data_IF_876723396943
#
_entry.id   IF_876723396943
#
_cell.length_a   1.000
_cell.length_b   1.000
_cell.length_c   1.000
_cell.angle_alpha   90.00
_cell.angle_beta   90.00
_cell.angle_gamma   90.00
#
_symmetry.space_group_name_H-M   'P 1'
#
loop_
_entity.id
_entity.type
_entity.pdbx_description
1 polymer ?
#
# COMPACT_ATOMS: atom_id res chain seq x y z
N UNK A 1 9.74 -14.30 5.64
CA UNK A 1 9.20 -13.78 4.36
C UNK A 1 8.33 -12.50 4.78
N UNK A 2 7.26 -12.83 5.71
CA UNK A 2 6.16 -11.55 6.33
C UNK A 2 6.76 -10.61 6.85
N UNK A 3 7.83 -10.40 7.17
CA UNK A 3 8.49 -9.22 7.27
C UNK A 3 9.15 -8.49 6.45
N UNK A 4 9.50 -9.37 5.13
CA UNK A 4 9.89 -8.51 4.17
C UNK A 4 8.48 -7.85 3.36
N UNK A 5 7.32 -9.00 3.48
CA UNK A 5 6.04 -8.54 2.99
C UNK A 5 5.96 -7.07 3.19
N UNK A 6 4.86 -7.06 4.78
CA UNK A 6 5.25 -5.81 4.88
C UNK A 6 6.08 -4.57 4.84
N UNK A 7 7.37 -4.64 5.04
CA UNK A 7 8.37 -3.56 4.75
C UNK A 7 8.39 -3.20 3.20
N UNK A 8 8.34 -4.57 2.62
CA UNK A 8 7.94 -3.88 1.31
C UNK A 8 6.85 -2.94 1.11
N UNK A 9 5.90 -3.37 1.39
CA UNK A 9 4.32 -2.51 1.46
C UNK A 9 4.25 -1.19 1.86
N UNK A 10 4.91 -0.71 2.83
CA UNK A 10 5.36 0.15 4.05
C UNK A 10 5.89 1.03 3.23
N UNK A 11 7.39 0.66 2.68
CA UNK A 11 8.13 1.46 1.77
C UNK A 11 7.09 1.91 0.49
N UNK A 12 6.58 0.91 -0.80
CA UNK A 12 5.69 1.46 -1.28
C UNK A 12 4.61 2.20 -1.37
N UNK A 13 3.80 2.80 -0.42
CA UNK A 13 2.62 3.49 0.35
C UNK A 13 3.46 4.33 1.04
N UNK A 14 4.44 4.48 1.53
CA UNK A 14 5.15 5.73 1.77
C UNK A 14 6.00 6.60 1.03
N UNK A 15 6.15 5.67 -0.10
CA UNK A 15 7.13 6.53 -1.40
C UNK A 15 5.40 7.28 -2.31
N UNK A 16 4.24 6.46 -2.22
CA UNK A 16 3.23 6.62 -2.89
C UNK A 16 2.48 8.26 -2.19
N UNK A 17 1.94 8.38 -0.68
CA UNK A 17 1.93 9.06 -0.42
C UNK A 17 2.52 10.39 -0.18
N UNK A 18 3.85 10.37 -0.70
CA UNK A 18 5.04 11.31 -0.65
C UNK A 18 4.74 12.04 -2.38
N UNK A 19 4.35 11.09 -2.95
CA UNK A 19 4.30 11.55 -4.81
C UNK A 19 2.83 11.12 -5.13
N UNK A 20 1.88 11.68 -4.30
CA UNK A 20 0.59 10.89 -5.25
C UNK A 20 0.30 11.37 -6.36
N UNK A 21 0.93 12.35 -7.18
CA UNK A 21 0.82 12.66 -8.52
C UNK A 21 1.52 12.10 -9.67
N UNK A 22 2.13 10.96 -9.19
CA UNK A 22 3.08 10.14 -9.88
C UNK A 22 2.14 8.73 -10.44
N UNK A 23 2.51 9.13 -11.68
CA UNK A 23 1.39 7.47 -12.06
C UNK A 23 1.09 6.00 -11.02
N UNK A 24 1.93 5.88 -11.38
CA UNK A 24 2.35 4.50 -10.47
C UNK A 24 1.52 4.81 -8.73
N UNK A 25 2.23 5.99 -8.01
CA UNK A 25 1.42 6.41 -6.97
C UNK A 25 -0.10 6.58 -6.78
N UNK A 26 -0.61 6.71 -8.35
CA UNK A 26 -2.02 7.39 -7.92
C UNK A 26 -2.60 5.72 -8.20
N UNK A 27 -2.14 4.94 -8.93
CA UNK A 27 -2.30 3.77 -9.19
C UNK A 27 -2.40 2.92 -8.06
N UNK A 28 -1.44 2.86 -7.41
CA UNK A 28 -0.91 2.16 -5.64
C UNK A 28 -2.15 2.75 -4.48
N UNK A 29 -2.07 4.31 -4.83
CA UNK A 29 -3.26 4.68 -3.43
C UNK A 29 -4.35 4.68 -3.64
N UNK A 30 -5.00 4.28 -5.38
CA UNK A 30 -6.40 3.98 -5.68
C UNK A 30 -6.87 2.65 -5.17
N UNK A 31 -6.02 2.14 -4.57
CA UNK A 31 -6.61 0.57 -4.27
C UNK A 31 -6.66 0.73 -2.44
N UNK A 32 -6.61 1.85 -1.97
CA UNK A 32 -6.83 1.88 -0.48
C UNK A 32 -8.01 1.90 -0.51
N UNK A 33 -8.71 1.27 0.11
CA UNK A 33 -10.65 1.68 0.61
C UNK A 33 -10.23 3.58 0.90
N UNK A 34 -11.56 4.00 0.66
CA UNK A 34 -11.41 5.75 0.98
C UNK A 34 -11.74 6.00 2.65
N UNK A 35 -12.16 4.74 3.65
CA UNK A 35 -11.72 5.28 4.92
C UNK A 35 -10.36 5.37 5.18
N UNK A 36 -9.47 5.19 4.76
CA UNK A 36 -8.23 5.44 5.13
C UNK A 36 -7.66 7.06 4.16
N UNK A 37 -7.28 8.12 4.63
CA UNK A 37 -7.61 9.43 4.16
C UNK A 37 -5.86 9.53 3.63
N UNK A 38 -5.68 9.05 2.94
CA UNK A 38 -4.51 8.94 1.78
C UNK A 38 -3.85 10.15 1.42
N UNK A 39 -4.23 11.27 1.65
CA UNK A 39 -4.30 12.59 0.73
C UNK A 39 -4.80 13.76 1.65
N UNK A 40 -4.73 13.13 3.00
CA UNK A 40 -4.45 14.68 4.17
C UNK A 40 -3.35 15.63 4.12
N UNK A 41 -3.75 16.74 4.56
CA UNK A 41 -2.79 17.75 4.03
C UNK A 41 -1.57 17.42 5.05
N UNK A 42 -1.79 17.06 6.10
CA UNK A 42 -0.80 16.61 6.82
C UNK A 42 -0.06 15.27 6.46
N UNK A 43 1.41 15.62 5.99
CA UNK A 43 2.18 14.32 5.89
C UNK A 43 2.08 13.33 6.99
N UNK A 44 2.11 13.29 8.27
CA UNK A 44 2.14 12.47 9.74
C UNK A 44 0.58 11.83 9.52
N UNK A 45 -0.77 12.50 8.84
CA UNK A 45 -1.62 11.98 8.96
C UNK A 45 -1.97 10.66 7.63
N UNK A 46 -1.06 11.24 6.71
CA UNK A 46 -1.03 10.16 5.35
C UNK A 46 -0.56 8.68 6.04
N UNK A 47 1.17 9.36 7.13
CA UNK A 47 1.61 8.27 7.12
C UNK A 47 0.93 6.89 8.27
N UNK A 48 -0.11 7.78 9.12
CA UNK A 48 -1.43 6.99 10.00
C UNK A 48 -2.10 6.58 8.98
N UNK A 49 -2.38 6.89 8.03
CA UNK A 49 -3.19 6.32 7.19
C UNK A 49 -2.66 4.71 6.71
N UNK A 50 -1.33 5.36 6.61
CA UNK A 50 -0.87 3.83 5.78
C UNK A 50 -0.23 2.84 6.53
N UNK A 51 -0.56 3.40 8.01
CA UNK A 51 0.35 2.27 9.32
C UNK A 51 -1.18 1.83 9.27
N UNK A 52 -1.85 2.34 8.95
CA UNK A 52 -3.46 1.78 9.48
C UNK A 52 -4.14 0.94 8.34
N UNK A 53 -3.70 1.19 7.47
CA UNK A 53 -3.98 0.30 6.51
C UNK A 53 -3.68 -1.15 5.98
N UNK A 54 -1.90 -0.97 6.25
CA UNK A 54 -1.08 -2.19 5.94
C UNK A 54 -1.22 -2.79 7.51
N UNK A 55 -1.43 -2.56 8.69
CA UNK A 55 -2.37 -3.58 9.80
C UNK A 55 -3.19 -4.12 9.54
N UNK A 56 -4.17 -3.72 9.38
CA UNK A 56 -5.44 -3.99 8.85
C UNK A 56 -5.62 -5.19 8.03
N UNK A 57 -4.92 -5.23 7.35
CA UNK A 57 -4.30 -6.46 6.34
C UNK A 57 -4.36 -7.88 7.38
N UNK A 58 -4.94 -8.36 6.27
CA UNK A 58 -4.99 -10.62 6.54
C UNK A 58 -3.67 -10.92 6.07
N UNK A 59 -3.59 -11.59 6.31
CA UNK A 59 -2.43 -12.32 5.99
C UNK A 59 -2.02 -12.90 4.58
N UNK A 60 -3.01 -13.42 4.19
CA UNK A 60 -3.75 -13.24 2.53
C UNK A 60 -3.89 -12.70 2.08
N UNK A 61 -4.49 -11.32 2.37
CA UNK A 61 -4.43 -10.10 1.63
C UNK A 61 -2.88 -9.10 1.33
N UNK A 62 -2.46 -9.23 2.31
CA UNK A 62 -0.73 -8.88 2.59
C UNK A 62 0.29 -9.25 1.21
N UNK A 63 -0.02 -11.16 1.37
CA UNK A 63 0.61 -11.78 0.20
C UNK A 63 0.58 -11.26 -1.22
N UNK A 64 -1.38 -11.48 -1.70
CA UNK A 64 -2.04 -10.93 -2.59
C UNK A 64 -1.47 -9.57 -2.91
N UNK A 65 -1.67 -8.40 -2.34
CA UNK A 65 -1.33 -7.23 -3.00
C UNK A 65 0.30 -6.77 -3.49
N UNK A 66 1.16 -7.97 -2.00
CA UNK A 66 2.56 -7.75 -2.54
C UNK A 66 3.15 -8.44 -3.56
N UNK A 67 2.36 -9.48 -4.00
CA UNK A 67 2.53 -10.21 -5.63
C UNK A 67 2.04 -8.86 -6.83
N UNK A 68 0.55 -8.33 -6.49
CA UNK A 68 0.26 -7.85 -7.90
C UNK A 68 1.93 -6.10 -7.52
N UNK A 69 2.24 -6.04 -6.33
CA UNK A 69 3.00 -4.58 -6.86
C UNK A 69 3.91 -5.38 -7.32
N UNK A 70 4.88 -6.10 -6.94
CA UNK A 70 6.19 -6.67 -7.95
C UNK A 70 5.72 -7.22 -9.42
N UNK A 71 4.46 -7.13 -9.79
CA UNK A 71 4.62 -7.82 -11.12
C UNK A 71 4.30 -9.63 -11.26
N UNK A 72 4.12 -10.23 -9.80
CA UNK A 72 3.89 -11.77 -9.64
C UNK A 72 2.68 -12.07 -9.87
N UNK A 73 1.65 -11.62 -11.03
CA UNK A 73 0.35 -12.00 -11.33
C UNK A 73 0.66 -13.72 -11.83
N UNK A 74 0.83 -14.47 -11.06
CA UNK A 74 0.64 -15.78 -11.47
C UNK A 74 -1.15 -15.75 -11.56
N UNK A 75 -1.41 -16.40 -12.46
CA UNK A 75 -2.82 -16.98 -12.67
C UNK A 75 -2.22 -18.02 -11.97
N UNK A 76 -3.47 -18.01 -10.46
CA UNK A 76 -3.40 -18.97 -10.06
C UNK A 76 -4.38 -19.97 -10.73
N UNK A 77 -4.60 -20.89 -11.87
CA UNK A 77 -5.58 -21.94 -12.13
C UNK A 77 -5.48 -23.04 -11.42
#
# INVERSE_FOLDING_TARGET
>A
AGYQIITSLLDRFIEAIQTPTHAYSTILLNRVPEQYNMYAESITERLQAVIDFISGMTDVYALDLYRKIIGMDVPLL
#
